data_IF_017185572025
#
_entry.id   IF_017185572025
#
_cell.length_a   1.000
_cell.length_b   1.000
_cell.length_c   1.000
_cell.angle_alpha   90.00
_cell.angle_beta   90.00
_cell.angle_gamma   90.00
#
_symmetry.space_group_name_H-M   'P 1'
#
loop_
_entity.id
_entity.type
_entity.pdbx_description
1 polymer ?
#
# COMPACT_ATOMS: atom_id res chain seq x y z
N UNK A 1 8.10 30.42 39.67
CA UNK A 1 8.38 29.00 39.29
C UNK A 1 8.38 28.65 37.86
N UNK A 2 10.13 28.65 37.39
CA UNK A 2 10.42 28.14 36.38
C UNK A 2 9.25 27.20 35.23
N UNK A 3 8.44 26.78 34.37
CA UNK A 3 7.95 25.89 33.98
C UNK A 3 9.02 24.74 33.32
N UNK A 4 9.29 24.07 34.03
CA UNK A 4 9.99 22.67 33.42
C UNK A 4 9.98 22.29 32.18
N UNK A 5 10.77 22.59 30.82
CA UNK A 5 10.80 22.50 29.70
C UNK A 5 10.64 21.04 29.80
N UNK A 6 9.57 19.92 29.95
CA UNK A 6 9.16 18.63 29.97
C UNK A 6 9.58 18.36 27.89
N UNK A 7 10.78 17.78 27.95
CA UNK A 7 10.99 17.43 26.58
C UNK A 7 10.01 17.26 25.47
N UNK A 8 9.47 18.54 24.53
CA UNK A 8 8.30 18.36 23.77
C UNK A 8 9.39 17.60 22.53
N UNK A 9 8.34 16.35 22.62
CA UNK A 9 8.50 15.77 21.09
C UNK A 9 8.73 15.99 19.98
N UNK A 10 9.70 16.58 19.21
CA UNK A 10 9.42 17.30 18.20
C UNK A 10 8.10 16.35 16.73
N UNK A 11 7.38 17.04 16.33
CA UNK A 11 6.42 16.74 15.58
C UNK A 11 6.97 15.62 14.68
N UNK A 12 8.12 16.32 14.13
CA UNK A 12 8.98 15.52 12.97
C UNK A 12 9.51 14.46 13.41
N UNK A 13 10.29 14.10 14.25
CA UNK A 13 10.89 13.37 14.95
C UNK A 13 10.07 12.19 15.38
N UNK A 14 8.79 12.20 15.94
CA UNK A 14 7.74 11.56 17.02
C UNK A 14 7.17 10.98 15.53
N UNK A 15 7.09 11.79 14.51
CA UNK A 15 6.01 11.02 13.11
C UNK A 15 7.39 10.48 12.24
N UNK A 16 8.72 10.04 11.83
CA UNK A 16 9.97 9.59 11.86
C UNK A 16 9.20 8.22 12.04
N UNK A 17 9.65 7.96 13.47
CA UNK A 17 9.91 7.03 14.25
C UNK A 17 8.40 6.19 13.87
N UNK A 18 7.65 6.45 14.14
CA UNK A 18 5.96 6.39 13.80
C UNK A 18 5.86 5.36 12.23
N UNK A 19 6.31 6.23 11.90
CA UNK A 19 6.15 5.73 10.13
C UNK A 19 7.30 4.89 9.92
N UNK A 20 8.35 4.60 10.60
CA UNK A 20 9.45 3.51 10.66
C UNK A 20 8.62 2.43 11.36
N UNK A 21 8.49 2.18 12.28
CA UNK A 21 7.25 1.62 13.03
C UNK A 21 6.47 0.91 11.97
N UNK A 22 5.38 1.64 11.64
CA UNK A 22 4.79 1.33 10.51
C UNK A 22 5.06 0.60 9.50
N UNK A 23 6.33 1.11 8.33
CA UNK A 23 7.09 -0.07 7.68
C UNK A 23 7.09 -1.26 8.04
N UNK A 24 8.27 -1.22 9.69
CA UNK A 24 8.62 -2.72 9.71
C UNK A 24 7.69 -3.67 10.68
N UNK A 25 6.42 -3.15 10.65
CA UNK A 25 5.00 -4.16 11.12
C UNK A 25 4.75 -4.61 9.79
N UNK A 26 4.41 -3.50 8.71
CA UNK A 26 3.77 -3.50 7.62
C UNK A 26 4.50 -4.46 6.42
N UNK A 27 5.63 -4.44 6.71
CA UNK A 27 6.58 -4.91 5.37
C UNK A 27 6.35 -6.17 4.84
N UNK A 28 6.28 -6.33 3.62
CA UNK A 28 5.62 -7.97 3.28
C UNK A 28 6.59 -8.81 3.02
N UNK A 29 7.65 -8.90 3.78
CA UNK A 29 8.94 -9.71 3.78
C UNK A 29 8.97 -10.03 5.29
N UNK A 30 9.11 -11.48 5.24
CA UNK A 30 8.71 -12.88 4.23
C UNK A 30 7.12 -12.58 4.10
N UNK A 31 7.06 -12.87 2.42
CA UNK A 31 5.78 -13.08 2.45
C UNK A 31 5.06 -13.98 3.19
N UNK A 32 3.78 -14.26 2.94
CA UNK A 32 3.06 -15.83 3.55
C UNK A 32 3.48 -16.42 3.02
N UNK A 33 2.95 -17.65 3.23
CA UNK A 33 2.82 -18.86 2.25
C UNK A 33 1.49 -19.04 1.69
N UNK A 34 0.65 -18.24 2.34
CA UNK A 34 -0.53 -18.08 1.60
C UNK A 34 -0.77 -16.99 0.43
N UNK A 35 -1.72 -16.98 0.06
CA UNK A 35 -2.04 -16.00 -1.10
C UNK A 35 -4.04 -15.88 -0.72
N UNK A 36 -4.07 -14.52 -0.42
CA UNK A 36 -5.44 -13.73 -0.49
C UNK A 36 -6.06 -14.49 -1.37
N UNK A 37 -7.34 -14.48 -1.60
CA UNK A 37 -8.50 -15.13 -2.51
C UNK A 37 -8.46 -13.91 -3.50
N UNK A 38 -8.84 -12.67 -2.79
CA UNK A 38 -8.76 -11.58 -3.77
C UNK A 38 -7.47 -10.80 -4.47
N UNK A 39 -6.05 -11.26 -3.99
CA UNK A 39 -5.25 -11.08 -4.86
C UNK A 39 -4.85 -11.44 -6.10
N UNK A 40 -5.71 -12.44 -6.37
CA UNK A 40 -5.65 -13.05 -7.75
C UNK A 40 -6.21 -11.94 -8.80
N UNK A 41 -6.54 -11.17 -8.36
CA UNK A 41 -7.59 -10.10 -9.39
C UNK A 41 -6.62 -9.51 -9.70
N UNK A 42 -5.48 -8.93 -8.86
CA UNK A 42 -4.51 -8.39 -9.69
C UNK A 42 -3.27 -8.82 -9.82
N UNK A 43 -3.30 -10.20 -10.58
CA UNK A 43 -2.61 -10.71 -11.68
C UNK A 43 -3.44 -11.01 -13.20
N UNK A 44 -4.95 -11.03 -12.64
CA UNK A 44 -5.54 -10.97 -14.15
C UNK A 44 -6.13 -9.35 -14.85
N UNK A 45 -6.65 -9.02 -13.95
CA UNK A 45 -7.16 -7.52 -14.09
C UNK A 45 -6.40 -7.07 -15.02
N UNK A 46 -5.26 -6.39 -13.84
CA UNK A 46 -3.75 -5.55 -14.61
C UNK A 46 -3.39 -5.75 -15.93
N UNK A 47 -2.98 -7.18 -15.93
CA UNK A 47 -2.69 -7.80 -17.39
C UNK A 47 -3.36 -7.87 -18.48
N UNK A 48 -5.22 -8.13 -18.08
CA UNK A 48 -5.95 -7.75 -19.04
C UNK A 48 -5.68 -6.64 -19.52
N UNK A 49 -6.21 -5.46 -19.24
CA UNK A 49 -5.68 -4.25 -19.94
C UNK A 49 -4.51 -3.99 -21.03
N UNK A 50 -3.62 -5.23 -21.04
CA UNK A 50 -2.66 -5.47 -22.24
C UNK A 50 -3.08 -5.68 -23.61
N UNK A 51 -4.10 -6.05 -23.21
CA UNK A 51 -5.01 -6.78 -24.75
C UNK A 51 -5.50 -5.03 -25.13
N UNK A 52 -5.19 -4.11 -24.73
CA UNK A 52 -5.93 -2.78 -25.57
C UNK A 52 -7.09 -2.82 -24.91
N UNK A 53 -7.89 -3.41 -24.20
CA UNK A 53 -9.16 -3.50 -23.77
C UNK A 53 -8.60 -2.63 -22.16
N UNK A 54 -9.26 -1.51 -21.96
CA UNK A 54 -8.95 -0.45 -20.70
C UNK A 54 -10.25 -1.05 -19.50
N UNK A 55 -11.43 -1.47 -19.94
CA UNK A 55 -12.56 -2.13 -19.39
C UNK A 55 -12.38 -3.22 -18.61
N UNK A 56 -12.18 -3.61 -17.37
CA UNK A 56 -12.14 -4.50 -16.59
C UNK A 56 -13.18 -5.96 -16.68
N UNK A 57 -14.17 -4.92 -17.12
CA UNK A 57 -15.33 -6.08 -17.37
C UNK A 57 -15.95 -6.49 -15.81
N UNK A 58 -14.93 -6.58 -14.59
CA UNK A 58 -15.44 -6.86 -13.25
C UNK A 58 -15.20 -5.76 -12.51
N UNK A 59 -16.73 -5.08 -11.87
CA UNK A 59 -16.74 -3.85 -11.65
C UNK A 59 -17.30 -3.99 -9.62
N UNK A 60 -16.46 -5.61 -9.31
CA UNK A 60 -16.55 -5.90 -8.07
C UNK A 60 -15.62 -4.76 -7.07
N UNK A 61 -14.97 -4.20 -7.49
CA UNK A 61 -13.69 -3.33 -7.02
C UNK A 61 -13.77 -1.99 -7.69
N UNK A 62 -13.36 -0.82 -6.99
CA UNK A 62 -12.93 0.30 -7.72
C UNK A 62 -11.31 -0.19 -8.91
N UNK A 63 -11.89 0.31 -9.44
CA UNK A 63 -11.00 -0.05 -10.86
C UNK A 63 -9.49 0.84 -10.76
N UNK A 64 -9.54 2.17 -10.43
CA UNK A 64 -8.21 2.86 -10.32
C UNK A 64 -7.36 2.56 -10.08
N UNK A 65 -7.29 2.00 -8.72
CA UNK A 65 -6.07 0.37 -7.98
C UNK A 65 -5.93 -0.44 -8.91
N UNK A 66 -6.53 -1.16 -9.97
CA UNK A 66 -6.26 -2.01 -11.23
C UNK A 66 -4.86 -1.34 -12.09
N UNK A 67 -5.51 0.00 -12.69
CA UNK A 67 -4.94 0.50 -13.68
C UNK A 67 -3.28 1.05 -12.88
N UNK A 68 -3.22 1.44 -11.49
CA UNK A 68 -2.21 2.02 -10.93
C UNK A 68 -1.02 0.75 -10.78
N UNK A 69 -1.61 -0.88 -10.53
CA UNK A 69 -0.99 -1.83 -10.73
C UNK A 69 -0.37 -2.09 -12.07
N UNK A 70 -1.39 -1.71 -13.45
CA UNK A 70 -1.02 -2.06 -14.22
C UNK A 70 0.43 -1.32 -14.94
N UNK A 71 0.68 -0.20 -14.24
CA UNK A 71 1.58 1.22 -14.81
C UNK A 71 2.54 -0.05 -13.60
N UNK A 72 2.57 0.00 -12.83
CA UNK A 72 3.86 -0.83 -11.95
C UNK A 72 4.42 -2.29 -12.58
N UNK A 73 3.46 -3.08 -13.32
CA UNK A 73 3.44 -4.23 -13.95
C UNK A 73 4.44 -3.63 -15.57
N UNK A 74 4.10 -2.66 -16.12
CA UNK A 74 4.70 -2.27 -17.10
C UNK A 74 5.93 -1.51 -16.94
N UNK A 75 6.56 -0.64 -15.39
CA UNK A 75 7.74 -0.26 -15.08
C UNK A 75 8.54 -1.32 -15.03
N UNK A 76 7.53 -2.53 -14.42
CA UNK A 76 8.45 -3.84 -13.85
C UNK A 76 8.87 -4.26 -15.31
N UNK A 77 8.02 -5.04 -16.06
CA UNK A 77 8.40 -5.33 -17.12
C UNK A 77 9.70 -4.65 -17.87
N UNK A 78 9.38 -3.07 -18.29
CA UNK A 78 10.39 -2.36 -19.25
C UNK A 78 11.90 -2.46 -18.26
N UNK A 79 11.96 -2.99 -16.93
CA UNK A 79 13.07 -2.70 -16.21
C UNK A 79 14.20 -4.23 -16.23
N UNK A 80 13.03 -5.16 -16.45
CA UNK A 80 13.53 -6.50 -15.67
C UNK A 80 13.45 -7.74 -17.47
N UNK A 81 12.43 -7.49 -18.17
CA UNK A 81 11.95 -8.32 -18.98
C UNK A 81 12.59 -8.07 -20.19
N UNK A 82 13.26 -9.09 -21.35
CA UNK A 82 13.79 -9.01 -22.85
C UNK A 82 12.81 -9.53 -23.86
N UNK A 83 11.75 -9.90 -22.91
CA UNK A 83 10.84 -10.95 -23.62
C UNK A 83 9.35 -10.38 -24.43
N UNK A 84 8.73 -11.02 -25.35
CA UNK A 84 7.93 -10.35 -25.76
C UNK A 84 6.69 -10.37 -24.89
N UNK A 85 5.69 -9.05 -25.22
CA UNK A 85 4.82 -8.70 -24.40
C UNK A 85 3.67 -9.94 -24.06
N UNK A 86 3.15 -10.90 -24.43
CA UNK A 86 2.48 -11.54 -24.95
C UNK A 86 3.41 -12.88 -23.79
N UNK A 87 4.49 -13.04 -24.13
CA UNK A 87 5.49 -14.45 -23.22
C UNK A 87 5.08 -13.93 -21.85
N UNK A 88 5.59 -12.36 -21.59
CA UNK A 88 5.37 -11.94 -20.47
C UNK A 88 4.11 -12.17 -20.04
N UNK A 89 3.11 -11.62 -20.43
CA UNK A 89 1.66 -12.16 -19.83
C UNK A 89 1.01 -13.34 -19.57
N UNK A 90 1.50 -14.67 -20.78
CA UNK A 90 1.25 -15.83 -20.84
C UNK A 90 2.00 -16.29 -19.23
N UNK A 91 3.26 -16.40 -19.38
CA UNK A 91 4.16 -16.57 -18.05
C UNK A 91 3.15 -15.93 -16.63
N UNK A 92 3.00 -14.72 -16.62
CA UNK A 92 2.57 -14.79 -15.40
C UNK A 92 0.97 -14.95 -15.32
N UNK A 93 -0.17 -14.95 -16.07
CA UNK A 93 -1.43 -15.59 -16.29
C UNK A 93 -1.27 -16.95 -15.62
N UNK A 94 -0.95 -18.36 -16.42
CA UNK A 94 -0.30 -19.37 -16.13
C UNK A 94 0.47 -20.17 -15.71
N UNK A 95 1.64 -19.70 -15.41
CA UNK A 95 3.01 -20.23 -14.62
C UNK A 95 2.96 -19.70 -13.09
N UNK A 96 3.76 -18.44 -13.23
CA UNK A 96 3.80 -17.88 -12.17
C UNK A 96 3.86 -16.55 -11.70
N UNK A 97 3.11 -15.55 -11.24
CA UNK A 97 2.30 -14.30 -11.00
C UNK A 97 2.93 -13.68 -9.49
N UNK A 98 3.54 -14.63 -8.88
CA UNK A 98 4.12 -14.31 -7.21
C UNK A 98 4.99 -12.64 -7.18
N UNK A 99 5.82 -12.43 -7.94
CA UNK A 99 6.52 -11.13 -8.74
C UNK A 99 5.59 -9.74 -8.60
N UNK A 100 5.22 -9.90 -9.77
CA UNK A 100 3.87 -8.79 -9.49
C UNK A 100 2.79 -8.67 -8.23
N UNK A 101 2.65 -10.12 -7.87
CA UNK A 101 1.52 -9.63 -6.74
C UNK A 101 2.65 -8.72 -5.10
N UNK A 102 4.46 -9.02 -5.37
CA UNK A 102 5.29 -8.33 -4.38
C UNK A 102 5.28 -7.07 -4.68
N UNK A 103 5.34 -6.77 -6.09
CA UNK A 103 5.14 -5.37 -6.34
C UNK A 103 3.86 -5.01 -5.92
N UNK A 104 2.60 -5.49 -5.93
CA UNK A 104 1.29 -4.65 -5.61
C UNK A 104 1.26 -4.43 -3.51
N UNK A 105 1.69 -5.69 -3.40
CA UNK A 105 2.06 -5.56 -1.81
C UNK A 105 3.25 -4.91 -1.41
N UNK A 106 4.25 -4.78 -2.17
CA UNK A 106 5.28 -3.12 -2.25
C UNK A 106 4.16 -1.79 -1.75
N UNK A 107 3.51 -1.91 -2.89
CA UNK A 107 2.59 -0.70 -3.60
C UNK A 107 1.85 -0.15 -2.14
N UNK A 108 1.02 -1.51 -1.82
CA UNK A 108 0.24 -1.36 -0.61
C UNK A 108 1.02 -0.93 0.69
N UNK A 109 2.14 -1.46 1.21
CA UNK A 109 2.39 -1.53 2.38
C UNK A 109 2.77 0.20 2.06
N UNK A 110 3.20 0.87 1.32
CA UNK A 110 3.62 2.10 1.23
C UNK A 110 2.92 2.85 1.24
N UNK A 111 1.27 2.84 0.61
CA UNK A 111 0.37 3.64 0.53
C UNK A 111 -0.46 3.51 2.25
N UNK A 112 -0.61 1.90 2.54
CA UNK A 112 -0.75 2.13 4.34
C UNK A 112 0.28 2.90 5.38
N UNK A 113 1.77 3.03 5.03
CA UNK A 113 2.68 4.07 5.88
C UNK A 113 2.07 5.41 5.82
N UNK A 114 1.77 5.73 4.03
CA UNK A 114 1.53 7.20 3.91
C UNK A 114 0.22 7.70 4.67
N UNK A 115 -0.83 6.65 4.90
CA UNK A 115 -1.90 6.45 5.60
C UNK A 115 -1.56 7.22 6.96
N UNK A 116 -0.57 6.70 7.47
CA UNK A 116 -0.79 6.88 8.85
C UNK A 116 0.26 8.07 9.21
N UNK A 117 1.15 9.08 8.09
CA UNK A 117 1.64 10.03 8.03
C UNK A 117 0.36 11.13 7.94
N UNK A 118 -0.38 10.83 6.61
CA UNK A 118 -1.86 11.83 6.78
C UNK A 118 -2.64 11.77 7.96
N UNK A 119 -2.78 10.91 8.72
CA UNK A 119 -3.56 10.75 10.05
C UNK A 119 -2.69 11.31 11.06
N UNK A 120 -1.47 11.21 10.94
CA UNK A 120 -0.51 12.18 12.02
C UNK A 120 -1.08 13.88 12.00
N UNK A 121 -0.54 13.76 10.48
CA UNK A 121 -0.89 15.25 9.88
C UNK A 121 -2.27 16.08 10.32
N UNK A 122 -3.28 14.99 9.55
CA UNK A 122 -4.77 15.63 10.11
C UNK A 122 -4.82 15.53 11.43
N UNK A 123 -4.64 15.16 12.27
CA UNK A 123 -4.78 14.95 13.92
C UNK A 123 -3.87 16.19 14.65
N UNK A 124 -3.01 16.39 14.43
CA UNK A 124 -2.31 17.65 14.17
C UNK A 124 -2.84 18.78 13.96
N UNK A 125 -3.48 18.99 12.92
CA UNK A 125 -4.39 20.50 12.25
C UNK A 125 -5.69 20.40 13.44
N UNK A 126 -6.41 19.62 13.37
CA UNK A 126 -7.70 19.03 13.89
C UNK A 126 -7.51 19.98 15.82
N UNK A 127 -6.54 18.73 16.63
CA UNK A 127 -6.68 18.69 17.67
C UNK A 127 -4.73 19.13 18.48
N UNK A 128 -4.14 18.94 17.87
CA UNK A 128 -3.01 19.37 18.31
C UNK A 128 -1.68 17.95 17.68
N UNK A 129 -0.76 18.49 18.20
CA UNK A 129 0.96 18.05 17.94
C UNK A 129 0.53 16.61 18.78
N UNK A 130 0.07 15.98 19.95
CA UNK A 130 -0.03 14.91 21.09
C UNK A 130 -0.64 14.16 20.49
N UNK A 131 -1.84 14.77 20.27
CA UNK A 131 -3.12 14.16 19.69
C UNK A 131 -2.57 13.58 18.00
N UNK A 132 -2.06 14.45 16.92
CA UNK A 132 -2.10 13.91 15.90
C UNK A 132 -0.74 12.47 16.43
N UNK A 133 0.22 12.76 17.36
CA UNK A 133 1.50 11.42 17.23
C UNK A 133 0.40 10.53 17.64
N UNK A 134 -0.60 10.91 18.75
CA UNK A 134 -1.46 9.33 19.39
C UNK A 134 -2.23 8.61 18.00
N UNK A 135 -3.20 9.63 17.05
CA UNK A 135 -3.95 8.71 16.33
C UNK A 135 -3.03 8.12 15.38
N UNK A 136 -2.16 8.62 14.72
CA UNK A 136 -0.60 8.23 14.09
C UNK A 136 -0.36 6.50 14.85
N UNK A 137 0.62 6.58 15.87
CA UNK A 137 0.58 5.25 16.54
C UNK A 137 -0.26 4.74 17.17
N UNK A 138 -1.81 4.87 17.14
CA UNK A 138 -2.98 3.88 16.97
C UNK A 138 -2.88 3.51 16.07
N UNK A 139 -3.28 4.30 14.72
CA UNK A 139 -3.15 3.25 13.65
C UNK A 139 -1.93 2.31 12.63
N UNK A 140 -0.91 2.85 13.37
CA UNK A 140 0.42 1.90 13.19
C UNK A 140 0.45 0.54 13.37
N UNK A 141 -0.22 0.21 14.86
CA UNK A 141 0.09 -0.59 15.90
C UNK A 141 -1.39 -1.42 15.69
N UNK A 142 -2.47 -0.75 15.53
CA UNK A 142 -3.99 -1.61 15.08
C UNK A 142 -3.63 -2.82 14.32
N UNK A 143 -3.75 -3.87 15.18
CA UNK A 143 -3.71 -5.17 14.44
C UNK A 143 -4.41 -5.15 13.13
N UNK A 144 -5.85 -5.47 12.79
CA UNK A 144 -6.04 -5.19 11.60
C UNK A 144 -5.94 -4.72 10.07
N UNK A 145 -5.52 -3.16 10.60
CA UNK A 145 -4.52 -2.23 9.53
C UNK A 145 -3.13 -2.73 9.07
N UNK A 146 -2.23 -3.52 10.48
CA UNK A 146 -1.35 -4.21 10.00
C UNK A 146 -1.11 -5.20 9.76
N UNK A 147 -2.88 -6.43 9.80
CA UNK A 147 -2.49 -7.32 8.89
C UNK A 147 -2.79 -7.28 7.54
N UNK A 148 -4.26 -6.59 6.97
CA UNK A 148 -4.15 -6.11 5.36
C UNK A 148 -3.20 -5.46 4.73
N UNK A 149 -2.39 -4.78 5.70
CA UNK A 149 -1.28 -3.42 4.81
C UNK A 149 -0.55 -4.34 3.43
N UNK A 150 -0.41 -5.27 3.85
CA UNK A 150 0.88 -6.15 2.57
C UNK A 150 0.26 -6.74 1.75
N UNK A 151 -1.30 -6.81 1.90
CA UNK A 151 -1.56 -7.96 0.65
C UNK A 151 -2.55 -6.97 -0.65
N UNK A 152 -2.03 -7.59 -1.98
CA UNK A 152 -2.38 -7.03 -3.01
C UNK A 152 -4.25 -6.73 -3.02
N UNK A 153 -4.53 -5.93 -2.05
CA UNK A 153 -6.63 -6.14 -2.20
C UNK A 153 -6.62 -4.71 -2.35
N UNK A 154 -7.73 -3.74 -2.74
CA UNK A 154 -8.52 -2.81 -2.39
C UNK A 154 -8.41 -1.73 -1.33
N UNK A 155 -8.63 -2.81 -0.13
CA UNK A 155 -9.05 -2.20 1.09
C UNK A 155 -8.21 -1.29 1.79
N UNK A 156 -6.53 -1.32 1.79
CA UNK A 156 -5.35 -0.75 2.49
C UNK A 156 -5.42 0.38 1.18
N UNK A 157 -5.45 0.74 0.26
CA UNK A 157 -5.47 1.94 -0.97
C UNK A 157 -6.21 2.59 -0.75
N UNK A 158 -7.60 1.40 -0.64
CA UNK A 158 -9.67 2.93 -0.53
C UNK A 158 -9.03 3.46 1.22
N UNK A 159 -8.30 3.01 1.56
CA UNK A 159 -8.72 3.83 3.33
C UNK A 159 -7.45 5.19 2.93
N UNK A 160 -6.42 5.22 1.80
CA UNK A 160 -5.42 6.32 1.62
C UNK A 160 -6.15 7.30 0.97
N UNK A 161 -7.06 6.86 0.03
CA UNK A 161 -7.70 7.54 -1.07
C UNK A 161 -9.01 8.43 -0.48
N UNK A 162 -9.58 7.73 0.69
CA UNK A 162 -10.35 8.03 1.75
C UNK A 162 -10.05 9.40 2.75
N UNK A 163 -8.75 9.25 2.86
CA UNK A 163 -7.91 9.96 4.11
C UNK A 163 -7.49 11.44 3.48
N UNK A 164 -7.11 10.71 2.19
CA UNK A 164 -6.40 12.30 1.00
C UNK A 164 -7.91 13.21 0.45
N UNK A 165 -8.91 12.69 0.02
CA UNK A 165 -10.32 13.47 0.17
C UNK A 165 -10.86 14.46 1.33
#
# INVERSE_FOLDING_TARGET
>A
MPEKNTGRISFRWGTGAILLLALVLRWPVPAPSWTHFDEIAFIVLPLGFWSGDLNPHYFNYPTFHFYLSSLLYLLYYLATSAESVEQFVAYHLLVDGRDLLALVRGANTLLAVATVGSVACLGRRLYGVKEGLLAALILATMPLAVRFAHLAIVDTPAVFWSVMA
#
